data_IF_016875304208
#
_entry.id   IF_016875304208
#
_cell.length_a   1.000
_cell.length_b   1.000
_cell.length_c   1.000
_cell.angle_alpha   90.00
_cell.angle_beta   90.00
_cell.angle_gamma   90.00
#
_symmetry.space_group_name_H-M   'P 1'
#
loop_
_entity.id
_entity.type
_entity.pdbx_description
1 polymer ?
#
# COMPACT_ATOMS: atom_id res chain seq x y z
N UNK A 1 4.10 -14.28 4.50
CA UNK A 1 4.22 -13.15 5.73
C UNK A 1 4.68 -11.68 5.35
N UNK A 2 4.13 -11.22 6.33
CA UNK A 2 4.52 -9.49 6.21
C UNK A 2 5.62 -9.19 6.41
N UNK A 3 6.24 -8.34 5.36
CA UNK A 3 7.80 -7.80 5.63
C UNK A 3 8.00 -6.08 5.36
N UNK A 4 8.74 -5.78 5.40
CA UNK A 4 8.40 -3.92 5.77
C UNK A 4 9.60 -4.09 4.63
N UNK A 5 9.01 -3.41 3.66
CA UNK A 5 9.89 -2.60 2.11
C UNK A 5 9.51 -1.10 2.07
N UNK A 6 10.92 -0.60 1.12
CA UNK A 6 10.87 0.74 0.64
C UNK A 6 9.11 1.48 0.00
N UNK A 7 8.29 2.13 0.17
CA UNK A 7 7.21 2.67 -0.31
C UNK A 7 7.57 2.63 -1.89
N UNK A 8 8.52 2.66 -2.44
CA UNK A 8 8.98 3.50 -3.47
C UNK A 8 9.52 1.80 -4.19
N UNK A 9 9.37 0.98 -3.86
CA UNK A 9 9.35 -0.54 -4.25
C UNK A 9 8.37 -1.03 -4.54
N UNK A 10 7.02 -0.53 -3.66
CA UNK A 10 5.78 -0.99 -4.14
C UNK A 10 5.20 -1.02 -5.59
N UNK A 11 4.80 -1.88 -6.14
CA UNK A 11 4.04 -1.82 -7.49
C UNK A 11 2.26 -2.02 -7.61
N UNK A 12 1.89 -2.36 -8.31
CA UNK A 12 0.27 -2.78 -8.79
C UNK A 12 0.69 -4.10 -8.44
N UNK A 13 -0.38 -4.61 -7.80
CA UNK A 13 -0.24 -6.14 -7.69
C UNK A 13 0.15 -6.98 -6.47
N UNK A 14 1.05 -5.89 -5.76
CA UNK A 14 1.32 -6.19 -4.36
C UNK A 14 0.80 -5.78 -3.66
N UNK A 15 0.52 -6.72 -2.23
CA UNK A 15 -0.31 -6.52 -1.03
C UNK A 15 0.17 -5.47 0.29
N UNK A 16 -0.56 -4.76 0.54
CA UNK A 16 0.09 -3.26 1.27
C UNK A 16 -0.79 -3.66 2.25
N UNK A 17 -0.47 -3.82 4.03
CA UNK A 17 -1.33 -3.63 4.81
C UNK A 17 -1.34 -2.03 5.44
N UNK A 18 -2.50 -1.59 5.69
CA UNK A 18 -2.84 -0.42 6.03
C UNK A 18 -3.55 -0.69 7.38
N UNK A 19 -2.96 0.41 7.99
CA UNK A 19 -4.12 0.64 9.28
C UNK A 19 -5.21 1.73 8.97
N UNK A 20 -6.42 1.58 9.64
CA UNK A 20 -7.30 2.29 9.31
C UNK A 20 -8.15 2.72 10.63
N UNK A 21 -9.01 3.32 10.89
CA UNK A 21 -9.77 3.47 11.71
C UNK A 21 -10.48 2.52 12.42
N UNK A 22 -11.05 2.00 11.48
CA UNK A 22 -11.55 0.29 11.04
C UNK A 22 -10.85 -0.59 11.37
N UNK A 23 -9.48 -0.53 11.85
CA UNK A 23 -8.56 -1.68 11.53
C UNK A 23 -7.87 -1.58 10.85
N UNK A 24 -7.00 -2.79 10.71
CA UNK A 24 -5.82 -2.86 9.83
C UNK A 24 -6.63 -3.84 8.49
N UNK A 25 -6.53 -3.44 7.40
CA UNK A 25 -6.72 -3.68 6.13
C UNK A 25 -5.86 -4.21 5.11
N UNK A 26 -5.67 -5.31 4.28
CA UNK A 26 -5.02 -6.05 3.43
C UNK A 26 -5.25 -5.27 1.73
N UNK A 27 -4.89 -4.48 1.31
CA UNK A 27 -4.98 -3.73 -0.05
C UNK A 27 -4.18 -4.22 -1.15
N UNK A 28 -4.90 -4.97 -2.34
CA UNK A 28 -3.96 -5.16 -3.39
C UNK A 28 -4.02 -3.64 -4.11
N UNK A 29 -2.86 -3.41 -3.91
CA UNK A 29 -2.56 -2.31 -5.09
C UNK A 29 -2.80 -2.42 -7.02
N UNK A 30 -4.07 -1.56 -6.99
CA UNK A 30 -4.24 -1.02 -8.22
C UNK A 30 -3.03 -0.19 -8.99
N UNK A 31 -2.86 0.63 -8.44
CA UNK A 31 -2.14 1.87 -9.10
C UNK A 31 -1.55 2.26 -7.48
N UNK A 32 0.22 2.85 -8.62
CA UNK A 32 1.46 3.66 -7.76
C UNK A 32 1.31 4.70 -8.37
N UNK A 33 1.26 5.87 -8.15
CA UNK A 33 1.44 7.27 -8.95
C UNK A 33 2.83 7.82 -8.05
N UNK A 34 3.71 7.80 -8.25
CA UNK A 34 4.57 8.48 -8.32
C UNK A 34 4.84 10.15 -8.20
N UNK A 35 5.40 10.94 -7.41
CA UNK A 35 4.83 12.07 -7.23
C UNK A 35 6.23 12.80 -6.49
N UNK A 36 6.18 14.46 -6.66
CA UNK A 36 7.68 15.18 -6.37
C UNK A 36 8.09 14.90 -5.03
N UNK A 37 6.94 14.82 -4.13
CA UNK A 37 6.85 14.68 -2.75
C UNK A 37 7.02 13.46 -1.65
N UNK A 38 6.42 11.74 -2.75
CA UNK A 38 5.87 10.88 -2.05
C UNK A 38 4.95 10.14 -3.11
N UNK A 39 4.55 9.05 -2.12
CA UNK A 39 3.99 8.19 -3.96
C UNK A 39 2.47 7.93 -3.11
N UNK A 40 1.62 8.41 -4.39
CA UNK A 40 0.19 7.84 -3.98
C UNK A 40 0.11 6.44 -3.98
N UNK A 41 -0.62 5.71 -3.18
CA UNK A 41 -1.35 4.32 -3.46
C UNK A 41 -2.95 3.95 -3.94
N UNK A 42 -3.52 3.08 -4.95
CA UNK A 42 -4.76 2.75 -4.38
C UNK A 42 -5.13 1.57 -4.67
N UNK A 43 -5.42 1.15 -4.03
CA UNK A 43 -5.81 -0.31 -4.01
C UNK A 43 -7.34 -0.81 -3.33
N UNK A 44 -7.92 -2.08 -3.32
CA UNK A 44 -8.64 -2.74 -3.12
C UNK A 44 -8.61 -3.84 -1.88
N UNK A 45 -9.35 -3.62 -1.09
CA UNK A 45 -9.31 -4.75 -0.27
C UNK A 45 -10.27 -6.34 -0.73
N UNK A 46 -10.13 -7.44 0.12
CA UNK A 46 -10.96 -8.74 -0.14
C UNK A 46 -11.88 -8.47 -0.88
N UNK A 47 -13.04 -7.21 0.00
CA UNK A 47 -14.52 -7.13 -0.07
C UNK A 47 -15.00 -6.23 -1.67
N UNK A 48 -13.65 -5.47 -1.78
CA UNK A 48 -13.66 -4.90 -3.34
C UNK A 48 -13.88 -3.47 -3.26
N UNK A 49 -13.77 -3.17 -1.77
CA UNK A 49 -14.07 -1.83 -1.28
C UNK A 49 -12.21 -0.79 -1.92
N UNK A 50 -12.31 -0.06 -2.11
CA UNK A 50 -11.35 1.07 -3.03
C UNK A 50 -10.93 1.70 -1.94
N UNK A 51 -9.39 1.82 -1.55
CA UNK A 51 -8.92 2.68 -0.51
C UNK A 51 -7.46 3.62 -1.35
N UNK A 52 -7.51 4.71 -0.46
CA UNK A 52 -6.27 5.37 -0.95
C UNK A 52 -5.39 5.54 -0.13
N UNK A 53 -3.74 5.51 -0.20
CA UNK A 53 -2.72 5.84 0.80
C UNK A 53 -1.90 6.56 0.60
N UNK A 54 -0.76 7.82 1.27
CA UNK A 54 0.13 8.11 0.88
C UNK A 54 1.29 7.95 1.31
N UNK A 55 2.07 7.88 1.12
CA UNK A 55 3.52 7.92 1.51
C UNK A 55 4.40 8.48 1.25
N UNK A 56 5.64 9.03 2.04
CA UNK A 56 6.85 9.74 1.49
C UNK A 56 7.80 8.50 0.81
N UNK A 57 8.72 9.33 0.27
CA UNK A 57 10.15 8.54 0.02
C UNK A 57 11.15 8.31 0.97
N UNK A 58 11.37 7.22 0.48
CA UNK A 58 12.24 6.34 2.55
C UNK A 58 10.99 6.00 3.18
N UNK A 59 9.67 6.13 3.47
CA UNK A 59 8.95 4.89 4.13
C UNK A 59 8.58 3.88 4.35
N UNK A 60 8.76 2.75 5.41
CA UNK A 60 8.89 1.94 5.39
C UNK A 60 7.02 1.38 5.11
N UNK A 61 6.97 0.09 4.17
CA UNK A 61 5.55 -0.15 3.68
C UNK A 61 5.54 -1.29 4.08
N UNK A 62 4.11 -1.85 5.26
CA UNK A 62 4.07 -3.02 5.03
C UNK A 62 3.88 -4.07 4.02
N UNK A 63 4.30 -4.63 3.48
CA UNK A 63 3.92 -5.98 2.37
C UNK A 63 3.90 -7.13 2.85
N UNK A 64 2.53 -7.67 2.08
CA UNK A 64 2.43 -9.00 2.41
C UNK A 64 2.36 -10.14 0.94
N UNK A 65 3.71 -10.67 1.67
CA UNK A 65 4.44 -11.49 0.30
C UNK A 65 3.80 -13.61 0.48
N UNK A 66 2.81 -14.08 -0.29
CA UNK A 66 2.30 -15.30 -0.29
C UNK A 66 3.88 -16.12 0.38
#
# INVERSE_FOLDING_TARGET
MTIDVLAEDLQPGDLLELSTEAGTQVLRLTHVERRTQGIKFMGRNDQGFLYSSGMKYGELARCVRP
#
